data_IF_957748563141
#
_entry.id   IF_957748563141
#
_cell.length_a   1.000
_cell.length_b   1.000
_cell.length_c   1.000
_cell.angle_alpha   90.00
_cell.angle_beta   90.00
_cell.angle_gamma   90.00
#
_symmetry.space_group_name_H-M   'P 1'
#
loop_
_entity.id
_entity.type
_entity.pdbx_description
1 polymer ?
#
# COMPACT_ATOMS: atom_id res chain seq x y z
N UNK A 1 -7.12 0.04 -8.41
CA UNK A 1 -5.91 -0.53 -9.21
C UNK A 1 -5.67 -1.93 -7.83
N UNK A 2 -5.05 -3.33 -8.48
CA UNK A 2 -5.03 -4.27 -7.79
C UNK A 2 -3.07 -4.65 -7.33
N UNK A 3 -2.66 -4.70 -6.59
CA UNK A 3 -0.98 -5.25 -6.57
C UNK A 3 -1.01 -6.49 -5.73
N UNK A 4 0.14 -7.30 -6.24
CA UNK A 4 0.34 -8.85 -5.53
C UNK A 4 1.59 -7.98 -4.93
N UNK A 5 2.02 -8.43 -3.48
CA UNK A 5 2.84 -8.77 -2.58
C UNK A 5 3.29 -10.33 -2.16
N UNK A 6 4.06 -10.82 -2.86
CA UNK A 6 4.34 -12.10 -3.35
C UNK A 6 3.04 -12.63 -3.31
N UNK A 7 2.88 -13.63 -2.82
CA UNK A 7 1.03 -14.52 -3.30
C UNK A 7 0.04 -13.19 -2.57
N UNK A 8 -0.12 -12.34 -2.28
CA UNK A 8 -0.87 -11.58 -1.11
C UNK A 8 -1.29 -10.60 -1.91
N UNK A 9 -2.58 -10.63 -2.49
CA UNK A 9 -3.46 -9.24 -2.97
C UNK A 9 -3.49 -8.27 -2.44
N UNK A 10 -3.71 -7.01 -2.76
CA UNK A 10 -4.20 -5.74 -2.20
C UNK A 10 -4.87 -4.97 -3.01
N UNK A 11 -5.64 -4.42 -2.71
CA UNK A 11 -6.34 -3.45 -3.07
C UNK A 11 -6.29 -2.09 -3.27
N UNK A 12 -5.96 -1.25 -4.34
CA UNK A 12 -5.41 0.46 -3.72
C UNK A 12 -6.95 1.19 -4.28
N UNK A 13 -7.00 2.02 -3.08
CA UNK A 13 -8.13 2.79 -2.81
C UNK A 13 -7.82 4.26 -2.77
N UNK A 14 -8.58 5.64 -3.15
CA UNK A 14 -8.81 6.30 -3.00
C UNK A 14 -9.59 6.97 -1.57
N UNK A 15 -9.56 7.65 -0.67
CA UNK A 15 -10.30 7.89 0.22
C UNK A 15 -9.85 9.44 0.33
N UNK A 16 -10.78 10.04 1.20
CA UNK A 16 -11.03 11.43 1.46
C UNK A 16 -10.67 11.43 3.38
N UNK A 17 -9.54 12.53 3.36
CA UNK A 17 -8.95 13.13 4.93
C UNK A 17 -8.93 11.47 5.77
N UNK A 18 -7.61 10.63 4.99
CA UNK A 18 -6.96 10.11 5.63
C UNK A 18 -6.27 10.42 7.42
N UNK A 19 -6.84 9.53 7.59
CA UNK A 19 -6.13 9.78 9.12
C UNK A 19 -5.77 8.31 9.69
N UNK A 20 -4.60 8.60 10.52
CA UNK A 20 -3.83 6.95 11.30
C UNK A 20 -5.09 7.06 12.73
N UNK A 21 -5.39 5.67 12.54
CA UNK A 21 -6.69 5.52 13.56
C UNK A 21 -6.03 5.43 14.89
N UNK A 22 -4.61 5.31 15.28
CA UNK A 22 -3.89 5.86 16.81
C UNK A 22 -3.47 7.01 16.89
N UNK A 23 -2.91 7.69 16.27
CA UNK A 23 -2.28 9.09 16.86
C UNK A 23 -3.12 10.43 15.91
N UNK A 24 -4.17 10.16 15.03
CA UNK A 24 -5.04 10.78 13.92
C UNK A 24 -4.60 11.84 13.85
N UNK A 25 -2.97 11.57 13.09
CA UNK A 25 -2.66 12.37 12.43
C UNK A 25 -2.78 12.17 10.68
N UNK A 26 -3.00 13.04 10.04
CA UNK A 26 -3.25 12.95 8.36
C UNK A 26 -2.25 12.22 7.61
N UNK A 27 -2.95 11.17 7.20
CA UNK A 27 -1.78 10.78 6.14
C UNK A 27 -1.85 10.57 4.81
N UNK A 28 -1.01 10.42 3.82
CA UNK A 28 -1.14 10.29 2.71
C UNK A 28 -1.12 9.15 2.11
N UNK A 29 -0.64 8.32 3.06
CA UNK A 29 -1.30 6.49 2.65
C UNK A 29 -1.13 5.98 4.24
N UNK A 30 -1.95 4.38 4.03
CA UNK A 30 -2.17 3.85 4.75
C UNK A 30 -2.55 2.04 4.08
N UNK A 31 -1.90 1.26 4.77
CA UNK A 31 -2.23 -0.05 4.43
C UNK A 31 -3.29 -0.50 5.52
N UNK A 32 -4.28 -1.19 5.55
CA UNK A 32 -4.63 -2.45 6.22
C UNK A 32 -4.34 -3.71 6.11
N UNK A 33 -3.61 -4.54 6.92
CA UNK A 33 -3.34 -5.75 7.16
C UNK A 33 -4.66 -6.09 6.76
N UNK A 34 -5.81 -6.12 7.59
CA UNK A 34 -6.70 -6.95 7.70
C UNK A 34 -7.68 -7.36 6.67
N UNK A 35 -7.83 -6.08 6.04
CA UNK A 35 -8.66 -6.15 4.73
C UNK A 35 -8.29 -5.87 3.32
N UNK A 36 -6.37 -6.41 3.71
CA UNK A 36 -5.44 -6.31 2.33
C UNK A 36 -5.82 -5.04 1.33
N UNK A 37 -5.84 -3.75 1.90
CA UNK A 37 -6.19 -2.70 1.65
C UNK A 37 -5.09 -1.68 1.51
N UNK A 38 -4.48 -1.18 0.48
CA UNK A 38 -3.70 0.36 0.80
C UNK A 38 -4.93 1.63 0.23
N UNK A 39 -5.04 2.10 1.37
CA UNK A 39 -5.67 3.45 1.12
C UNK A 39 -4.97 4.58 0.98
N UNK A 40 -5.55 5.51 -0.05
CA UNK A 40 -4.10 6.75 -1.06
C UNK A 40 -5.21 7.69 -0.32
N UNK A 41 -4.89 9.13 0.54
CA UNK A 41 -5.45 10.56 0.47
C UNK A 41 -5.74 11.16 -0.98
N UNK A 42 -6.86 11.38 -1.46
CA UNK A 42 -7.38 11.84 -2.85
C UNK A 42 -6.52 13.09 -2.55
N UNK A 43 -6.05 14.22 -1.56
CA UNK A 43 -5.49 15.55 -1.54
C UNK A 43 -3.82 14.92 -2.49
N UNK A 44 -3.53 13.71 -1.85
CA UNK A 44 -2.32 13.92 -2.81
C UNK A 44 -2.23 13.53 -4.30
N UNK A 45 -1.42 14.62 -4.99
CA UNK A 45 -1.35 14.80 -6.13
C UNK A 45 -0.53 13.99 -7.10
N UNK A 46 -1.28 13.43 -8.10
CA UNK A 46 -0.87 12.45 -8.99
C UNK A 46 0.50 11.87 -8.88
N UNK A 47 1.35 13.00 -9.52
CA UNK A 47 2.76 12.75 -9.54
C UNK A 47 3.27 12.14 -8.16
N UNK A 48 2.62 11.66 -7.31
CA UNK A 48 3.53 11.55 -5.60
C UNK A 48 2.48 10.07 -5.04
N UNK A 49 1.21 9.53 -6.15
CA UNK A 49 0.53 9.06 -5.95
C UNK A 49 1.11 7.61 -5.30
N UNK A 50 2.17 6.95 -6.80
CA UNK A 50 3.38 6.00 -6.96
C UNK A 50 3.98 5.78 -5.87
N UNK A 51 4.94 7.09 -5.44
CA UNK A 51 5.65 7.00 -3.78
C UNK A 51 4.68 6.58 -3.12
N UNK A 52 3.92 6.65 -2.58
CA UNK A 52 2.64 6.57 -1.51
C UNK A 52 2.34 5.05 -1.88
N UNK A 53 2.23 4.82 -2.38
CA UNK A 53 1.92 3.15 -3.04
C UNK A 53 3.07 2.68 -2.74
N UNK A 54 3.76 2.69 -2.93
CA UNK A 54 5.23 2.11 -3.40
C UNK A 54 5.70 1.85 -1.85
N UNK A 55 5.71 2.88 -0.83
CA UNK A 55 6.01 3.18 0.46
C UNK A 55 5.10 2.15 1.18
N UNK A 56 3.55 2.16 1.10
CA UNK A 56 2.57 1.19 1.44
C UNK A 56 3.21 -0.09 1.09
N UNK A 57 3.63 -0.25 -0.10
CA UNK A 57 3.78 -1.52 -0.72
C UNK A 57 4.92 -2.31 -0.01
N UNK A 58 6.07 -1.53 0.57
CA UNK A 58 7.09 -2.03 1.58
C UNK A 58 6.93 -1.91 2.68
N UNK A 59 5.85 -1.65 3.56
CA UNK A 59 5.20 -1.82 4.62
C UNK A 59 4.06 -3.70 4.34
N UNK A 60 3.46 -3.28 3.65
CA UNK A 60 3.09 -4.84 2.83
C UNK A 60 4.04 -6.19 2.81
N UNK A 61 5.04 -5.92 2.06
CA UNK A 61 6.59 -6.35 2.06
C UNK A 61 6.91 -6.82 3.29
N UNK A 62 7.44 -5.83 3.68
CA UNK A 62 8.17 -6.26 5.43
C UNK A 62 6.56 -7.01 6.35
N UNK A 63 5.36 -6.72 6.32
CA UNK A 63 4.97 -7.17 6.95
C UNK A 63 4.79 -8.85 6.59
N UNK A 64 4.52 -9.08 5.48
CA UNK A 64 5.01 -10.56 4.85
C UNK A 64 6.21 -11.62 5.11
N UNK A 65 6.97 -10.81 5.19
CA UNK A 65 8.38 -11.61 4.69
C UNK A 65 9.64 -11.37 6.15
N UNK A 66 8.89 -10.73 6.87
CA UNK A 66 10.02 -10.05 8.02
C UNK A 66 11.09 -9.23 7.21
N UNK A 67 11.91 -9.48 8.37
CA UNK A 67 13.45 -8.17 8.07
C UNK A 67 14.51 -9.20 7.74
N UNK A 68 15.33 -8.91 6.84
CA UNK A 68 16.63 -9.85 6.34
C UNK A 68 17.69 -9.52 8.02
N UNK A 69 18.27 -10.48 7.71
CA UNK A 69 18.93 -11.05 9.49
C UNK A 69 20.23 -10.21 8.79
N UNK A 70 20.93 -9.38 7.55
CA UNK A 70 21.84 -8.90 7.57
C UNK A 70 22.09 -8.20 5.91
N UNK A 71 23.40 -7.10 5.97
CA UNK A 71 23.36 -6.54 4.97
C UNK A 71 23.26 -6.94 3.54
N UNK A 72 23.68 -8.00 3.08
CA UNK A 72 23.28 -8.92 1.74
C UNK A 72 22.19 -8.73 1.64
N UNK A 73 21.66 -9.72 2.70
CA UNK A 73 20.40 -10.19 2.56
C UNK A 73 19.78 -8.50 2.43
N UNK A 74 19.62 -7.97 2.91
CA UNK A 74 18.87 -7.01 2.93
C UNK A 74 18.74 -6.43 1.22
N UNK A 75 20.25 -6.24 0.75
CA UNK A 75 20.02 -6.24 -1.04
C UNK A 75 19.17 -6.97 -1.61
N UNK A 76 19.30 -8.33 -1.31
CA UNK A 76 18.72 -9.22 -1.97
C UNK A 76 17.05 -9.20 -1.89
N UNK A 77 16.22 -8.44 -0.70
CA UNK A 77 15.46 -8.38 -0.03
C UNK A 77 14.64 -7.53 -0.78
N UNK A 78 15.64 -5.93 -0.85
CA UNK A 78 14.97 -5.14 -1.56
C UNK A 78 14.86 -4.97 -3.25
N UNK A 79 15.95 -5.78 -3.74
CA UNK A 79 15.94 -6.13 -4.90
C UNK A 79 14.87 -6.87 -5.29
N UNK A 80 14.80 -7.72 -4.65
CA UNK A 80 13.17 -8.91 -4.77
C UNK A 80 11.85 -8.16 -5.04
N UNK A 81 11.58 -7.21 -3.80
CA UNK A 81 10.18 -6.35 -3.41
C UNK A 81 10.49 -5.29 -4.91
N UNK A 82 11.56 -4.81 -5.05
CA UNK A 82 11.42 -3.76 -6.33
C UNK A 82 11.08 -4.13 -7.56
N UNK A 83 11.90 -5.44 -7.69
CA UNK A 83 11.34 -6.29 -8.89
C UNK A 83 9.97 -6.85 -9.26
N UNK A 84 9.74 -7.18 -8.17
CA UNK A 84 7.82 -7.71 -8.26
C UNK A 84 7.22 -6.47 -8.43
N UNK A 85 7.34 -5.37 -7.63
CA UNK A 85 6.53 -4.17 -8.16
C UNK A 85 6.85 -3.67 -9.00
N UNK A 86 7.54 -3.51 -9.81
CA UNK A 86 7.71 -3.05 -11.14
C UNK A 86 7.34 -4.13 -12.08
N UNK A 87 7.21 -5.22 -12.06
CA UNK A 87 6.72 -6.20 -12.84
C UNK A 87 5.05 -5.75 -12.88
N UNK A 88 4.44 -5.92 -11.60
CA UNK A 88 2.94 -5.61 -11.81
C UNK A 88 2.79 -4.19 -11.84
N UNK A 89 3.31 -3.67 -11.96
CA UNK A 89 3.36 -1.69 -12.24
C UNK A 89 3.14 -1.66 -13.40
N UNK A 90 4.08 -2.52 -14.24
CA UNK A 90 4.34 -2.46 -15.71
C UNK A 90 3.10 -3.33 -16.41
N UNK A 91 2.73 -4.58 -15.64
CA UNK A 91 1.35 -4.70 -16.30
C UNK A 91 -0.34 -4.41 -15.67
N UNK A 92 -0.08 -3.38 -15.10
CA UNK A 92 -1.06 -2.47 -14.67
C UNK A 92 -1.11 -1.34 -16.19
N UNK A 93 -0.32 -1.47 -16.74
CA UNK A 93 0.28 0.16 -17.84
C UNK A 93 0.75 1.55 -17.19
N UNK A 94 1.43 0.81 -16.12
CA UNK A 94 2.43 2.13 -15.66
C UNK A 94 1.36 3.57 -14.99
N UNK A 95 2.02 4.61 -15.34
CA UNK A 95 0.86 5.64 -14.71
C UNK A 95 -0.75 5.90 -14.92
N UNK A 96 -0.73 5.15 -16.51
CA UNK A 96 -2.09 5.27 -16.55
C UNK A 96 -3.11 4.95 -15.47
N UNK A 97 -2.56 3.41 -14.82
CA UNK A 97 -3.25 3.01 -13.33
C UNK A 97 -3.44 3.68 -12.51
N UNK A 98 -2.94 5.15 -12.42
CA UNK A 98 -2.98 6.37 -11.47
C UNK A 98 -4.57 6.72 -11.89
N UNK A 99 -4.52 6.98 -13.05
CA UNK A 99 -5.61 7.75 -13.72
C UNK A 99 -6.70 6.83 -13.58
N UNK A 100 -6.67 5.19 -13.37
CA UNK A 100 -8.05 5.05 -13.06
C UNK A 100 -8.31 4.78 -11.89
N UNK A 101 -7.55 5.30 -11.19
CA UNK A 101 -8.06 5.58 -9.58
C UNK A 101 -8.87 6.85 -9.40
N UNK A 102 -8.63 7.23 -10.28
CA UNK A 102 -9.75 8.97 -9.87
C UNK A 102 -11.16 8.44 -10.84
N UNK A 103 -11.22 7.66 -11.42
CA UNK A 103 -12.74 7.09 -12.36
C UNK A 103 -13.15 6.90 -10.97
N UNK A 104 -15.10 7.68 -11.00
CA UNK A 104 -16.08 7.43 -9.87
C UNK A 104 -16.58 6.15 -9.64
N UNK A 105 -15.68 5.57 -8.61
CA UNK A 105 -16.05 3.80 -8.40
C UNK A 105 -17.84 4.39 -8.06
N UNK A 106 -18.48 3.99 -9.10
CA UNK A 106 -20.27 3.61 -8.83
C UNK A 106 -20.28 2.32 -7.56
N UNK A 107 -20.02 3.38 -6.26
CA UNK A 107 -20.97 2.53 -5.03
C UNK A 107 -20.03 2.81 -3.77
N UNK A 108 -21.04 3.71 -2.79
CA UNK A 108 -21.69 3.12 -1.48
C UNK A 108 -20.70 2.41 -0.95
N UNK A 109 -18.94 2.74 -0.57
CA UNK A 109 -18.31 2.11 0.35
C UNK A 109 -18.40 3.10 1.50
N UNK A 110 -19.25 2.22 2.74
CA UNK A 110 -19.23 2.85 3.92
C UNK A 110 -17.94 3.16 4.71
N UNK A 111 -17.54 4.07 5.11
CA UNK A 111 -16.42 4.48 6.30
C UNK A 111 -15.54 2.89 6.55
N UNK A 112 -14.41 2.93 6.04
CA UNK A 112 -13.97 1.37 7.02
C UNK A 112 -13.73 1.83 8.80
N UNK A 113 -14.64 0.68 9.03
CA UNK A 113 -14.58 0.60 10.53
C UNK A 113 -12.92 -0.08 10.69
N UNK A 114 -11.94 0.81 10.71
CA UNK A 114 -10.78 -0.41 10.87
C UNK A 114 -10.89 -1.15 12.40
N UNK A 115 -10.67 -2.64 12.36
CA UNK A 115 -10.90 -3.55 13.51
C UNK A 115 -8.99 -3.79 13.56
N UNK A 116 -8.37 -3.35 14.81
CA UNK A 116 -7.27 -3.88 14.63
C UNK A 116 -7.38 -4.98 14.82
N UNK A 117 -6.31 -6.12 14.03
CA UNK A 117 -5.77 -6.99 14.38
C UNK A 117 -4.07 -7.22 15.44
N UNK A 118 -3.90 -7.40 16.81
CA UNK A 118 -3.10 -7.91 17.16
C UNK A 118 -1.84 -6.96 17.40
N UNK A 119 -1.34 -6.20 18.63
CA UNK A 119 -0.10 -5.52 18.52
C UNK A 119 0.91 -6.38 17.84
N UNK A 120 1.74 -5.96 16.78
CA UNK A 120 3.53 -6.36 16.80
C UNK A 120 3.86 -5.78 17.54
N UNK A 121 4.54 -6.33 18.77
CA UNK A 121 5.21 -6.14 19.53
C UNK A 121 6.60 -5.72 19.05
N UNK A 122 7.27 -4.62 18.74
CA UNK A 122 8.90 -4.35 18.86
C UNK A 122 9.46 -4.96 19.70
N UNK A 123 10.70 -6.46 19.71
CA UNK A 123 11.40 -5.93 20.47
C UNK A 123 12.75 -6.17 19.44
#
# INVERSE_FOLDING_TARGET
MHLTVGPYAYDVHKTRQLVHPVTGISLDGLIDFATTTIWIDESVPIHRRLDVILHEYWHAWRHHFGKPENEEAECDWLAAATMQFLREWHLQGCEFSLGCLDEPQNNDARRPRLRMVGKAMIS
#
